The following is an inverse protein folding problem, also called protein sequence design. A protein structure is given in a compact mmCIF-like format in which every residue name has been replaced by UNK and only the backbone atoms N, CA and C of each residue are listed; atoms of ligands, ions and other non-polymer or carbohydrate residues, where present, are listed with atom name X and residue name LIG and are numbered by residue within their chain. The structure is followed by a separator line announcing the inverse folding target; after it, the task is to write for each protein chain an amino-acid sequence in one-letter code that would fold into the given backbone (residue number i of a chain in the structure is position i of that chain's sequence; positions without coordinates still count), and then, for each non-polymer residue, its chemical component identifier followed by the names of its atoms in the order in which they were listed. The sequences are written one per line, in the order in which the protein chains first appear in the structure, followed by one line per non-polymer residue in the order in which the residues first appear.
data_IF_695422867832
#
_entry.id   IF_695422867832
#
_cell.length_a   1.000
_cell.length_b   1.000
_cell.length_c   1.000
_cell.angle_alpha   90.00
_cell.angle_beta   90.00
_cell.angle_gamma   90.00
#
_symmetry.space_group_name_H-M   'P 1'
#
loop_
_entity.id
_entity.type
_entity.pdbx_description
1 polymer ?
#
# COMPACT_ATOMS: atom_id res chain seq x y z
N UNK A 1 -21.11 0.65 17.97
CA UNK A 1 -19.72 0.51 17.05
C UNK A 1 -18.43 -0.22 17.11
N UNK A 2 -18.27 -1.40 16.59
CA UNK A 2 -17.26 -2.53 16.58
C UNK A 2 -16.37 -1.40 16.55
N UNK A 3 -14.67 -1.52 17.43
CA UNK A 3 -14.18 -1.04 17.60
C UNK A 3 -12.83 -2.34 16.96
N UNK A 4 -12.82 -2.66 15.61
CA UNK A 4 -11.89 -2.75 14.92
C UNK A 4 -10.88 -2.52 14.76
N UNK A 5 -9.85 -2.65 15.63
CA UNK A 5 -8.78 -2.55 15.52
C UNK A 5 -7.82 -2.95 13.99
N UNK A 6 -7.39 -2.28 12.82
CA UNK A 6 -7.00 -2.86 11.79
C UNK A 6 -5.75 -1.83 11.11
N UNK A 7 -4.87 -1.86 12.03
CA UNK A 7 -3.59 -1.14 11.61
C UNK A 7 -2.60 -1.66 10.79
N UNK A 8 -3.63 -1.43 9.22
CA UNK A 8 -2.99 -2.04 8.16
C UNK A 8 -1.95 -1.17 6.98
N UNK A 9 -1.84 0.46 7.78
CA UNK A 9 -1.25 1.55 7.77
C UNK A 9 -0.22 1.80 8.31
N UNK A 10 0.47 0.58 8.93
CA UNK A 10 1.62 0.68 10.28
C UNK A 10 2.61 1.35 9.71
N UNK A 11 3.43 2.13 10.72
CA UNK A 11 5.05 3.03 9.99
C UNK A 11 5.59 1.72 9.78
N UNK A 12 5.77 1.10 10.66
CA UNK A 12 6.58 -0.62 10.95
C UNK A 12 6.57 -0.98 9.26
N UNK A 13 5.09 -1.53 9.42
CA UNK A 13 4.40 -2.64 8.08
C UNK A 13 4.96 -2.59 6.92
N UNK A 14 4.99 -0.64 6.50
CA UNK A 14 4.91 -0.13 5.38
C UNK A 14 6.87 0.67 5.03
N UNK A 15 7.05 0.12 5.88
CA UNK A 15 8.97 0.19 5.89
C UNK A 15 9.59 -0.60 5.66
N UNK A 16 8.96 -1.63 6.18
CA UNK A 16 9.49 -3.04 6.25
C UNK A 16 8.94 -3.78 4.50
N UNK A 17 7.91 -3.18 4.00
CA UNK A 17 7.27 -3.88 2.50
C UNK A 17 8.62 -2.82 1.35
N UNK A 18 8.47 -1.43 1.99
CA UNK A 18 9.26 -0.32 1.39
C UNK A 18 10.71 -0.64 0.88
N UNK A 19 11.48 -1.15 2.32
CA UNK A 19 12.58 -1.72 2.02
C UNK A 19 13.17 -2.70 1.30
N UNK A 20 11.99 -3.92 1.00
CA UNK A 20 11.79 -4.72 -0.03
C UNK A 20 11.73 -4.91 -1.31
N UNK A 21 10.82 -3.19 -1.53
CA UNK A 21 10.58 -2.95 -3.01
C UNK A 21 9.18 -3.50 -3.21
N UNK A 22 8.50 -3.66 -1.76
CA UNK A 22 7.11 -4.38 -1.97
C UNK A 22 6.14 -3.29 -2.34
N UNK A 23 5.18 -2.86 -3.23
CA UNK A 23 4.29 -2.21 -3.52
C UNK A 23 3.32 -2.60 -2.43
N UNK A 24 2.52 -1.70 -1.65
CA UNK A 24 1.92 -1.96 -0.84
C UNK A 24 0.69 -1.60 -0.73
N UNK A 25 -0.59 -2.34 -0.83
CA UNK A 25 -2.10 -2.02 -0.67
C UNK A 25 -2.58 -1.85 0.76
N UNK A 26 -2.49 -0.83 0.80
CA UNK A 26 -3.64 -0.37 2.21
C UNK A 26 -5.52 -0.11 1.91
N UNK A 27 -6.08 -1.03 2.78
CA UNK A 27 -6.81 -1.16 2.99
C UNK A 27 -8.05 -0.34 4.45
N UNK A 28 -7.20 0.08 5.16
CA UNK A 28 -7.75 0.80 6.19
C UNK A 28 -6.78 1.41 7.11
N UNK A 29 -7.15 2.78 7.81
CA UNK A 29 -5.73 2.97 8.50
C UNK A 29 -6.53 3.50 9.65
N UNK A 30 -6.06 3.95 11.33
CA UNK A 30 -6.64 4.31 12.35
C UNK A 30 -6.95 6.05 12.28
N UNK A 31 -7.81 6.80 12.19
CA UNK A 31 -7.82 8.13 11.96
C UNK A 31 -7.51 8.83 13.25
N UNK A 32 -6.60 10.13 12.85
CA UNK A 32 -6.10 10.92 14.24
C UNK A 32 -4.27 10.10 14.34
N UNK A 33 -3.81 8.36 14.05
CA UNK A 33 -2.79 8.14 13.82
C UNK A 33 -1.61 7.98 12.58
N UNK A 34 -2.95 6.99 12.09
CA UNK A 34 -1.80 6.36 10.12
C UNK A 34 -2.11 6.99 9.20
N UNK A 35 -3.13 8.23 9.44
CA UNK A 35 -4.09 8.38 8.01
C UNK A 35 -2.95 9.76 7.49
N UNK A 36 -2.00 10.03 7.68
CA UNK A 36 -0.68 10.75 7.28
C UNK A 36 0.09 9.42 6.02
N UNK A 37 -0.11 7.99 6.98
CA UNK A 37 0.72 7.16 6.21
C UNK A 37 0.10 6.87 4.43
N UNK A 38 -1.42 6.74 4.60
CA UNK A 38 -1.88 6.39 2.80
C UNK A 38 -1.32 7.85 2.02
N UNK A 39 -1.45 8.76 2.58
CA UNK A 39 -1.25 10.16 1.30
C UNK A 39 0.26 10.10 0.81
N UNK A 40 1.24 9.46 2.29
CA UNK A 40 2.74 9.28 1.63
C UNK A 40 2.83 7.90 0.54
N UNK A 41 2.15 7.18 1.00
CA UNK A 41 2.27 5.99 0.17
C UNK A 41 1.89 5.99 -1.53
N UNK A 42 0.63 6.91 -2.00
CA UNK A 42 0.06 7.11 -2.51
C UNK A 42 0.52 8.22 -3.39
N UNK A 43 1.56 9.12 -2.85
CA UNK A 43 2.36 10.11 -3.33
C UNK A 43 3.45 10.10 -4.24
N UNK A 44 3.72 9.29 -3.56
CA UNK A 44 4.76 8.25 -3.81
C UNK A 44 5.01 7.45 -5.10
N UNK A 45 3.94 7.29 -5.39
CA UNK A 45 3.71 5.72 -6.49
C UNK A 45 3.88 4.76 -6.02
N UNK A 46 4.10 4.48 -4.89
CA UNK A 46 4.50 3.23 -3.89
C UNK A 46 3.71 2.49 -3.72
N UNK A 47 2.09 2.54 -3.75
CA UNK A 47 0.89 1.42 -3.15
C UNK A 47 0.01 2.21 -3.99
N UNK A 48 -1.71 1.37 -3.43
CA UNK A 48 -2.93 2.35 -3.56
C UNK A 48 -3.69 1.72 -2.54
N UNK A 49 -4.53 2.48 -2.48
CA UNK A 49 -5.57 2.44 -1.29
C UNK A 49 -6.94 1.92 -1.88
N UNK A 50 -7.46 0.49 -0.86
CA UNK A 50 -8.58 0.56 -1.41
C UNK A 50 -9.11 -0.60 0.05
N UNK A 51 -10.61 0.45 0.45
CA UNK A 51 -11.22 -0.74 1.38
C UNK A 51 -12.29 -1.86 0.81
N UNK A 52 -12.00 -2.09 -0.65
CA UNK A 52 -12.88 -3.06 -1.18
C UNK A 52 -12.02 -4.35 -1.79
N UNK A 53 -12.55 -5.49 -1.49
CA UNK A 53 -11.61 -6.95 -1.48
C UNK A 53 -11.62 -6.73 -3.00
N UNK A 54 -12.42 -6.79 -3.27
CA UNK A 54 -13.12 -7.05 -4.98
C UNK A 54 -11.68 -6.00 -5.88
N UNK A 55 -11.53 -4.92 -5.37
CA UNK A 55 -10.53 -3.88 -5.49
C UNK A 55 -8.82 -4.23 -5.23
N UNK A 56 -8.86 -4.99 -4.23
CA UNK A 56 -7.28 -5.61 -3.73
C UNK A 56 -7.25 -6.98 -4.28
N UNK A 57 -8.47 -7.76 -4.77
CA UNK A 57 -7.90 -8.69 -5.61
C UNK A 57 -7.88 -8.36 -7.33
N UNK A 58 -8.20 -6.99 -7.77
CA UNK A 58 -8.25 -6.78 -9.28
C UNK A 58 -6.74 -6.00 -9.43
N UNK A 59 -5.96 -5.49 -7.85
CA UNK A 59 -5.00 -4.97 -8.30
C UNK A 59 -3.96 -5.99 -8.02
N UNK A 60 -3.82 -6.56 -7.03
CA UNK A 60 -2.75 -7.88 -7.02
C UNK A 60 -3.43 -8.95 -8.50
N UNK A 61 -4.05 -9.17 -8.68
CA UNK A 61 -4.44 -9.98 -10.26
C UNK A 61 -3.39 -9.26 -11.39
N UNK A 62 -3.63 -7.67 -11.48
CA UNK A 62 -3.22 -6.99 -12.57
C UNK A 62 -1.93 -6.79 -12.20
N UNK A 63 -1.37 -6.24 -11.47
CA UNK A 63 0.42 -6.28 -11.58
C UNK A 63 1.47 -7.67 -11.43
N UNK A 64 0.47 -8.82 -11.62
CA UNK A 64 1.02 -10.37 -11.85
C UNK A 64 0.46 -10.67 -12.85
N UNK A 65 -0.13 -9.72 -13.77
CA UNK A 65 -0.64 -10.34 -15.42
C UNK A 65 -0.38 -8.77 -16.01
N UNK A 66 -1.16 -8.22 -16.75
CA UNK A 66 -1.35 -7.40 -17.11
C UNK A 66 -0.39 -6.12 -16.97
N UNK A 67 0.23 -5.72 -16.00
CA UNK A 67 0.37 -4.47 -15.38
C UNK A 67 1.83 -4.66 -15.53
N UNK A 68 2.41 -5.36 -15.51
CA UNK A 68 4.29 -5.70 -15.13
C UNK A 68 5.10 -4.25 -15.01
N UNK A 69 5.01 -3.21 -15.70
CA UNK A 69 5.47 -2.53 -15.66
C UNK A 69 4.89 -1.55 -14.82
N UNK A 70 3.80 -1.63 -14.84
CA UNK A 70 3.00 -0.69 -13.47
C UNK A 70 3.92 -1.13 -12.03
N UNK A 71 3.96 -2.69 -12.12
CA UNK A 71 4.83 -3.28 -10.53
C UNK A 71 5.69 -2.93 -10.46
N UNK A 72 6.74 -3.12 -11.61
CA UNK A 72 8.30 -2.69 -11.60
C UNK A 72 8.41 -1.02 -11.39
N UNK A 73 6.95 0.15 -11.66
CA UNK A 73 7.48 1.00 -11.53
C UNK A 73 7.67 1.50 -10.03
N UNK A 74 6.29 0.84 -9.39
CA UNK A 74 6.10 0.58 -7.74
C UNK A 74 6.99 0.29 -7.24
N UNK A 75 7.53 -0.63 -7.72
CA UNK A 75 8.86 -1.44 -6.56
C UNK A 75 10.05 -0.70 -6.66
N UNK A 76 10.60 0.28 -7.66
CA UNK A 76 11.67 0.90 -7.92
C UNK A 76 11.56 2.15 -7.24
N UNK A 77 9.89 2.77 -6.92
CA UNK A 77 9.80 3.74 -6.11
C UNK A 77 9.53 3.53 -4.38
N UNK A 78 8.97 2.34 -4.11
CA UNK A 78 8.96 2.07 -2.57
C UNK A 78 10.48 1.66 -2.42
N UNK A 79 11.40 1.60 -3.49
CA UNK A 79 12.89 1.20 -2.99
C UNK A 79 13.60 2.80 -2.88
N UNK A 80 12.92 3.63 -3.67
CA UNK A 80 13.35 5.58 -3.01
C UNK A 80 13.12 5.85 -1.92
N UNK A 81 12.11 5.25 -1.09
CA UNK A 81 11.93 5.71 0.33
C UNK A 81 12.16 4.93 1.61
N UNK A 82 13.18 3.68 0.52
CA UNK A 82 13.91 3.34 1.74
C UNK A 82 14.91 3.76 2.63
#
# INVERSE_FOLDING_TARGET
MQHQVRDQAEPGTIAAALIRGLPVILNDYIPGQEKGNVPYVLGNDAGVFTRSPKETSRNVAGWFNTNADELKKMYENALKLA
#
